data_IF_026951237885
#
_entry.id   IF_026951237885
#
_cell.length_a   1.000
_cell.length_b   1.000
_cell.length_c   1.000
_cell.angle_alpha   90.00
_cell.angle_beta   90.00
_cell.angle_gamma   90.00
#
_symmetry.space_group_name_H-M   'P 1'
#
loop_
_entity.id
_entity.type
_entity.pdbx_description
1 polymer ?
#
# COMPACT_ATOMS: atom_id res chain seq x y z
N UNK A 1 29.70 59.44 -16.45
CA UNK A 1 30.78 58.42 -16.30
C UNK A 1 30.34 57.24 -15.24
N UNK A 2 28.84 56.61 -15.97
CA UNK A 2 28.42 55.65 -14.90
C UNK A 2 27.07 54.37 -16.02
N UNK A 3 28.14 54.41 -16.61
CA UNK A 3 26.80 53.37 -17.91
C UNK A 3 27.84 52.73 -18.40
N UNK A 4 28.87 52.22 -18.02
CA UNK A 4 30.17 50.93 -19.23
C UNK A 4 30.40 49.90 -17.67
N UNK A 5 29.63 49.40 -16.83
CA UNK A 5 29.76 48.61 -16.04
C UNK A 5 28.90 47.66 -15.61
N UNK A 6 27.65 47.62 -16.55
CA UNK A 6 26.24 46.39 -16.27
C UNK A 6 26.59 45.60 -17.60
N UNK A 7 27.04 45.79 -18.63
CA UNK A 7 26.97 45.03 -19.67
C UNK A 7 28.04 43.43 -19.62
N UNK A 8 28.93 43.48 -18.66
CA UNK A 8 30.80 42.53 -19.06
C UNK A 8 30.59 41.56 -17.93
N UNK A 9 29.11 41.37 -17.12
CA UNK A 9 28.67 40.36 -16.33
C UNK A 9 27.55 39.63 -16.70
N UNK A 10 27.34 39.72 -17.75
CA UNK A 10 25.92 38.70 -18.13
C UNK A 10 26.55 37.99 -19.44
N UNK A 11 28.08 37.77 -19.80
CA UNK A 11 28.16 36.93 -20.40
C UNK A 11 29.17 35.86 -20.47
N UNK A 12 29.31 35.54 -19.10
CA UNK A 12 30.09 34.25 -17.92
C UNK A 12 28.95 33.36 -17.39
N UNK A 13 27.76 33.61 -17.83
CA UNK A 13 26.96 32.87 -16.96
C UNK A 13 26.42 31.56 -18.16
N UNK A 14 27.06 31.52 -19.35
CA UNK A 14 26.22 30.69 -20.67
C UNK A 14 27.29 29.86 -20.83
N UNK A 15 28.29 29.33 -19.87
CA UNK A 15 29.01 28.21 -20.54
C UNK A 15 29.46 27.13 -19.79
N UNK A 16 28.65 26.46 -18.88
CA UNK A 16 28.56 25.59 -18.29
C UNK A 16 27.65 24.78 -18.35
N UNK A 17 27.01 24.70 -19.18
CA UNK A 17 26.00 23.43 -19.03
C UNK A 17 26.02 22.61 -20.45
N UNK A 18 27.25 22.07 -21.43
CA UNK A 18 27.53 21.47 -21.66
C UNK A 18 27.87 20.01 -20.81
N UNK A 19 27.35 19.38 -19.93
CA UNK A 19 26.93 18.26 -19.86
C UNK A 19 26.89 17.23 -20.79
N UNK A 20 28.14 16.24 -21.03
CA UNK A 20 28.00 15.15 -22.09
C UNK A 20 26.44 14.96 -21.49
N UNK A 21 25.41 14.09 -22.72
CA UNK A 21 24.72 12.77 -22.57
C UNK A 21 25.77 11.92 -21.64
N UNK A 22 25.79 11.58 -20.19
CA UNK A 22 26.02 10.23 -19.74
C UNK A 22 25.53 9.45 -20.66
N UNK A 23 26.17 8.39 -21.68
CA UNK A 23 25.73 7.30 -22.10
C UNK A 23 25.02 6.81 -20.81
N UNK A 24 23.36 6.53 -20.71
CA UNK A 24 22.72 5.70 -19.74
C UNK A 24 23.39 4.29 -19.79
N UNK A 25 23.86 4.78 -18.31
CA UNK A 25 24.28 3.16 -17.55
C UNK A 25 23.25 2.26 -17.94
N UNK A 26 23.22 1.23 -18.98
CA UNK A 26 22.17 0.19 -19.01
C UNK A 26 23.00 -1.20 -18.18
N UNK A 27 21.55 -2.05 -17.19
CA UNK A 27 22.64 -2.59 -16.87
C UNK A 27 21.24 -4.06 -17.00
N UNK A 28 22.04 -5.03 -17.16
CA UNK A 28 21.49 -6.44 -17.63
C UNK A 28 21.55 -7.15 -16.54
N UNK A 29 20.06 -7.70 -16.38
CA UNK A 29 19.55 -8.57 -15.11
C UNK A 29 19.30 -10.01 -16.10
N UNK A 30 19.81 -11.13 -15.46
CA UNK A 30 19.46 -12.61 -15.87
C UNK A 30 18.60 -13.17 -15.02
N UNK A 31 17.69 -13.95 -15.35
CA UNK A 31 16.77 -14.68 -14.16
C UNK A 31 16.75 -15.53 -14.86
N UNK A 32 16.70 -17.00 -13.93
CA UNK A 32 16.74 -18.06 -13.98
C UNK A 32 15.14 -18.55 -14.59
N UNK A 33 13.95 -17.59 -13.77
CA UNK A 33 12.78 -17.49 -14.35
C UNK A 33 12.62 -16.27 -13.88
N UNK A 34 11.18 -16.04 -14.88
CA UNK A 34 10.43 -14.73 -14.68
C UNK A 34 9.00 -15.06 -14.67
N UNK A 35 8.12 -14.26 -13.34
CA UNK A 35 6.85 -14.19 -13.60
C UNK A 35 6.21 -13.38 -14.57
N UNK A 36 5.44 -14.09 -14.80
CA UNK A 36 4.63 -13.14 -15.91
C UNK A 36 2.95 -12.89 -14.88
N UNK A 37 3.32 -11.98 -14.74
CA UNK A 37 1.75 -11.15 -13.74
C UNK A 37 1.13 -11.26 -14.41
N UNK A 38 0.89 -10.85 -15.86
CA UNK A 38 -0.26 -10.48 -16.13
C UNK A 38 -0.82 -11.95 -16.47
N UNK A 39 -0.16 -12.84 -17.03
CA UNK A 39 -1.34 -14.41 -16.81
C UNK A 39 -0.90 -15.31 -15.62
N UNK A 40 -0.46 -14.89 -14.53
CA UNK A 40 -0.01 -15.38 -13.39
C UNK A 40 -0.06 -16.84 -13.41
N UNK A 41 1.42 -16.74 -14.41
CA UNK A 41 2.68 -17.89 -14.87
C UNK A 41 3.65 -17.57 -14.65
N UNK A 42 4.82 -18.68 -14.44
CA UNK A 42 6.23 -18.50 -14.76
C UNK A 42 6.78 -19.17 -16.70
N UNK A 43 7.48 -18.19 -16.58
CA UNK A 43 8.36 -17.95 -17.85
C UNK A 43 9.36 -18.97 -17.52
N UNK A 44 10.51 -19.15 -18.56
CA UNK A 44 11.84 -19.52 -18.25
C UNK A 44 12.41 -19.13 -18.17
N UNK A 45 14.25 -19.04 -18.63
CA UNK A 45 14.88 -18.11 -18.24
C UNK A 45 15.22 -17.04 -19.10
N UNK A 46 14.86 -15.61 -18.76
CA UNK A 46 15.06 -14.54 -19.25
C UNK A 46 16.42 -13.78 -18.92
N UNK A 47 16.43 -12.80 -19.88
CA UNK A 47 17.14 -11.67 -19.86
C UNK A 47 16.28 -10.22 -19.96
N UNK A 48 16.64 -9.01 -18.92
CA UNK A 48 16.44 -7.83 -19.33
C UNK A 48 17.11 -6.92 -19.01
N UNK A 49 17.17 -5.86 -19.90
CA UNK A 49 17.65 -4.73 -19.87
C UNK A 49 17.28 -3.76 -19.51
N UNK A 50 17.67 -3.04 -18.50
CA UNK A 50 17.38 -1.38 -17.50
C UNK A 50 18.06 -0.55 -18.06
N UNK A 51 17.38 0.38 -18.83
CA UNK A 51 18.09 2.00 -19.04
C UNK A 51 17.13 3.00 -18.75
N UNK A 52 17.55 4.12 -17.83
CA UNK A 52 16.93 5.17 -17.03
C UNK A 52 15.31 5.30 -16.49
N UNK A 53 16.22 3.78 -15.65
CA UNK A 53 15.06 3.81 -14.40
C UNK A 53 13.88 2.48 -15.41
N UNK A 54 14.24 2.34 -16.20
CA UNK A 54 12.59 1.48 -16.79
C UNK A 54 13.31 0.09 -18.04
N UNK A 55 12.68 -0.84 -18.25
CA UNK A 55 13.01 -1.86 -18.84
C UNK A 55 12.85 -1.45 -20.24
N UNK A 56 14.07 -1.64 -20.61
CA UNK A 56 14.10 -1.57 -22.01
C UNK A 56 13.86 -2.21 -22.90
N UNK A 57 14.36 -3.73 -22.18
CA UNK A 57 14.61 -4.78 -22.76
C UNK A 57 14.32 -5.88 -22.33
N UNK A 58 13.12 -7.30 -22.83
CA UNK A 58 13.23 -8.44 -22.54
C UNK A 58 13.40 -9.60 -23.46
N UNK A 59 14.65 -10.72 -23.39
CA UNK A 59 14.84 -11.28 -23.80
C UNK A 59 14.47 -12.89 -23.17
N UNK A 60 13.88 -13.70 -23.62
CA UNK A 60 14.20 -15.44 -23.39
C UNK A 60 15.81 -15.46 -23.55
N UNK A 61 15.90 -16.33 -22.66
CA UNK A 61 17.87 -17.39 -22.35
C UNK A 61 17.84 -18.25 -22.89
N UNK A 62 17.85 -18.88 -24.45
CA UNK A 62 18.29 -20.32 -24.72
C UNK A 62 19.33 -21.03 -24.10
N UNK A 63 20.27 -20.28 -23.68
CA UNK A 63 21.76 -21.17 -22.93
C UNK A 63 21.68 -20.47 -21.59
N UNK A 64 21.43 -20.75 -20.55
CA UNK A 64 21.22 -20.71 -19.33
C UNK A 64 22.77 -20.72 -18.91
N UNK A 65 23.68 -21.26 -19.09
CA UNK A 65 25.21 -21.48 -18.87
C UNK A 65 26.32 -20.22 -19.78
N UNK A 66 25.70 -19.87 -21.23
CA UNK A 66 26.47 -18.78 -21.80
C UNK A 66 27.09 -17.74 -20.69
N UNK A 67 28.04 -17.39 -20.91
CA UNK A 67 28.83 -16.34 -19.78
C UNK A 67 28.29 -15.23 -19.91
N UNK A 68 28.17 -14.99 -18.60
CA UNK A 68 27.59 -13.68 -18.14
C UNK A 68 28.32 -12.51 -18.37
N UNK A 69 27.99 -11.43 -18.81
CA UNK A 69 28.70 -9.97 -19.19
C UNK A 69 29.41 -9.61 -17.39
N UNK A 70 30.41 -9.03 -17.51
CA UNK A 70 31.36 -8.37 -15.99
C UNK A 70 30.58 -7.81 -15.78
N UNK A 71 29.39 -6.64 -15.49
CA UNK A 71 28.68 -5.85 -15.41
C UNK A 71 26.78 -6.60 -15.13
N UNK A 72 26.64 -7.35 -15.36
CA UNK A 72 25.54 -8.04 -15.51
C UNK A 72 25.10 -8.57 -14.04
N UNK A 73 23.57 -8.45 -13.63
CA UNK A 73 23.48 -8.73 -12.22
C UNK A 73 23.18 -9.98 -12.82
N UNK A 74 23.37 -11.12 -12.16
CA UNK A 74 23.16 -12.80 -12.30
C UNK A 74 22.30 -13.31 -10.89
N UNK A 75 20.90 -13.24 -11.58
CA UNK A 75 19.96 -14.08 -10.84
C UNK A 75 19.43 -15.59 -11.64
N UNK A 76 20.71 -16.22 -12.26
CA UNK A 76 20.13 -17.49 -12.66
C UNK A 76 19.76 -18.52 -12.02
N UNK A 77 19.91 -18.38 -10.45
CA UNK A 77 19.40 -19.35 -9.70
C UNK A 77 18.08 -18.57 -8.93
N UNK A 78 17.72 -17.67 -9.66
CA UNK A 78 16.40 -17.12 -8.56
C UNK A 78 15.17 -16.59 -10.33
N UNK A 79 14.06 -16.65 -9.17
CA UNK A 79 12.86 -16.16 -10.04
C UNK A 79 12.63 -14.66 -10.03
N UNK A 80 12.77 -13.77 -11.64
CA UNK A 80 12.70 -12.26 -11.58
C UNK A 80 10.86 -12.55 -11.11
N UNK A 81 10.31 -11.58 -9.93
CA UNK A 81 8.87 -10.83 -10.22
C UNK A 81 9.23 -9.49 -10.64
N UNK A 82 8.07 -8.92 -10.93
CA UNK A 82 7.78 -7.42 -11.29
C UNK A 82 7.72 -7.14 -9.30
N UNK A 83 7.95 -5.77 -9.07
CA UNK A 83 8.28 -5.07 -7.61
C UNK A 83 6.86 -5.37 -7.08
N UNK A 84 6.98 -5.38 -5.82
CA UNK A 84 5.67 -6.26 -5.37
C UNK A 84 4.58 -4.67 -4.53
N UNK A 85 3.62 -4.77 -4.81
CA UNK A 85 2.68 -3.42 -4.17
C UNK A 85 1.77 -4.16 -3.36
N UNK A 86 1.77 -3.46 -2.16
CA UNK A 86 1.17 -3.66 -0.67
C UNK A 86 -0.39 -2.50 -1.31
N UNK A 87 -1.65 -2.69 -1.26
CA UNK A 87 -2.50 -2.26 -1.05
C UNK A 87 -3.28 -1.23 0.14
N UNK A 88 -2.36 -1.66 0.98
CA UNK A 88 -3.01 -1.23 2.24
C UNK A 88 -2.30 -1.37 3.45
N UNK A 89 -1.30 -0.30 3.89
CA UNK A 89 -0.06 -0.30 5.39
C UNK A 89 -0.04 1.05 5.58
N UNK A 90 0.28 1.00 6.97
CA UNK A 90 0.34 2.49 7.66
C UNK A 90 1.67 2.71 8.05
N UNK A 91 2.47 3.44 6.90
CA UNK A 91 4.25 3.83 7.26
C UNK A 91 4.01 4.93 8.60
N UNK A 92 3.21 5.80 8.46
CA UNK A 92 3.10 6.39 9.88
C UNK A 92 3.08 6.31 10.96
N UNK A 93 3.09 4.56 11.06
CA UNK A 93 2.41 3.78 13.22
C UNK A 93 3.16 2.46 12.47
N UNK A 94 3.48 1.88 13.83
CA UNK A 94 3.53 0.45 14.14
C UNK A 94 2.83 -0.07 15.30
N UNK A 95 2.16 -0.74 15.77
CA UNK A 95 1.20 -0.77 17.36
C UNK A 95 2.46 -1.50 17.70
N UNK A 96 2.35 -1.06 19.23
CA UNK A 96 2.77 -1.51 20.42
C UNK A 96 1.93 -1.59 21.45
N UNK A 97 2.02 -2.16 22.62
CA UNK A 97 1.95 -2.17 23.76
C UNK A 97 1.55 -0.46 24.58
N UNK A 98 2.95 0.28 24.08
CA UNK A 98 2.72 1.83 24.32
C UNK A 98 2.02 2.77 23.17
N UNK A 99 1.47 2.37 22.08
CA UNK A 99 1.00 2.61 20.73
C UNK A 99 0.05 3.62 21.47
N UNK A 100 -1.40 3.37 22.39
CA UNK A 100 -2.38 3.73 22.93
C UNK A 100 -1.77 5.20 23.67
N UNK A 101 -0.86 5.38 24.27
CA UNK A 101 -0.41 6.35 25.21
C UNK A 101 0.88 7.23 24.13
N UNK A 102 1.37 6.58 23.05
CA UNK A 102 2.27 7.73 22.65
C UNK A 102 1.41 8.89 21.72
N UNK A 103 0.00 9.16 21.58
CA UNK A 103 -0.20 10.44 21.17
C UNK A 103 -0.42 11.08 22.25
N UNK A 104 0.10 11.26 23.12
CA UNK A 104 0.33 12.27 24.34
C UNK A 104 1.40 12.40 24.77
N UNK A 105 2.53 11.57 24.24
CA UNK A 105 4.15 12.03 23.98
C UNK A 105 4.83 12.28 23.58
N UNK A 106 4.44 12.09 22.17
CA UNK A 106 5.04 11.92 20.80
C UNK A 106 4.57 13.41 20.12
N UNK A 107 5.94 13.81 19.41
CA UNK A 107 5.19 15.27 18.20
C UNK A 107 5.72 14.32 16.94
N UNK A 108 4.81 15.02 16.14
CA UNK A 108 4.25 14.93 14.82
C UNK A 108 5.85 14.58 13.96
N UNK A 109 6.77 15.11 14.54
CA UNK A 109 8.77 14.98 14.15
C UNK A 109 8.89 13.26 14.78
N UNK A 110 8.53 13.06 15.96
CA UNK A 110 9.10 11.88 16.16
C UNK A 110 8.66 10.01 15.12
N UNK A 111 6.73 10.67 14.86
CA UNK A 111 6.34 10.03 13.82
C UNK A 111 6.76 9.88 12.46
N UNK A 112 7.16 11.07 11.87
CA UNK A 112 8.10 11.19 10.45
C UNK A 112 9.05 10.38 10.65
N UNK A 113 10.01 10.52 11.88
CA UNK A 113 11.68 10.17 11.32
C UNK A 113 11.60 8.86 11.69
N UNK A 114 10.64 7.84 12.48
CA UNK A 114 9.98 6.04 12.68
C UNK A 114 9.65 6.12 11.33
N UNK A 115 8.74 6.41 10.82
CA UNK A 115 8.15 6.50 9.33
C UNK A 115 9.11 6.01 8.49
N UNK A 116 10.52 6.58 8.31
CA UNK A 116 11.73 6.53 7.14
C UNK A 116 12.08 4.94 7.20
N UNK A 117 12.23 4.34 8.85
CA UNK A 117 12.50 3.05 9.41
C UNK A 117 12.08 2.02 8.68
N UNK A 118 10.89 2.92 8.51
CA UNK A 118 8.99 1.76 8.47
C UNK A 118 9.41 0.89 6.91
N UNK A 119 9.25 2.62 6.23
CA UNK A 119 9.67 2.51 4.88
C UNK A 119 10.94 1.83 3.83
N UNK A 120 11.77 2.05 4.99
CA UNK A 120 13.11 1.33 4.46
C UNK A 120 12.96 -0.48 4.44
N UNK A 121 12.29 -0.34 5.87
CA UNK A 121 12.11 -2.09 5.66
C UNK A 121 11.10 -2.83 4.95
N UNK A 122 10.00 -1.95 4.71
CA UNK A 122 9.50 -2.50 3.29
C UNK A 122 9.36 -2.30 2.12
N UNK A 123 10.67 -1.26 1.53
CA UNK A 123 11.18 -1.69 0.22
C UNK A 123 12.19 -2.59 0.53
N UNK A 124 12.96 -2.86 1.28
CA UNK A 124 13.60 -4.52 1.28
C UNK A 124 13.27 -5.67 1.61
N UNK A 125 11.75 -5.58 1.65
CA UNK A 125 10.87 -6.50 1.92
C UNK A 125 10.74 -7.15 0.46
N UNK A 126 10.88 -6.16 -0.45
CA UNK A 126 10.49 -6.23 -2.04
C UNK A 126 9.17 -5.13 -2.63
N UNK A 127 8.31 -4.94 -1.59
CA UNK A 127 7.72 -4.12 -2.17
C UNK A 127 7.50 -2.59 -2.63
N UNK A 128 7.83 -2.27 -3.55
CA UNK A 128 8.73 -1.14 -4.10
C UNK A 128 7.64 -0.11 -4.57
N UNK A 129 6.11 -0.57 -4.21
CA UNK A 129 5.00 0.59 -4.05
C UNK A 129 4.15 0.12 -3.25
N UNK A 130 3.59 0.94 -2.16
CA UNK A 130 2.58 0.98 -1.36
C UNK A 130 1.36 1.84 -1.53
N UNK A 131 0.59 1.48 -1.14
CA UNK A 131 -1.11 2.52 -1.16
C UNK A 131 -0.97 2.29 0.78
N UNK A 132 -0.51 4.05 1.17
CA UNK A 132 -1.15 4.37 2.41
C UNK A 132 -1.92 4.90 2.70
N UNK A 133 -2.81 4.06 3.34
CA UNK A 133 -4.41 3.99 3.80
C UNK A 133 -4.47 4.65 5.09
N UNK A 134 -3.14 5.83 5.93
CA UNK A 134 -3.89 6.69 7.39
C UNK A 134 -2.13 7.04 7.63
N UNK A 135 -2.46 8.47 7.71
CA UNK A 135 -1.04 8.34 8.66
C UNK A 135 -0.69 10.42 8.14
N UNK A 136 -0.81 11.12 9.17
CA UNK A 136 -0.47 12.24 8.61
C UNK A 136 0.66 12.47 8.25
N UNK A 137 1.90 11.45 8.14
CA UNK A 137 2.90 12.02 8.30
C UNK A 137 3.30 11.44 6.45
N UNK A 138 2.66 10.89 6.02
CA UNK A 138 3.22 9.61 5.16
C UNK A 138 2.95 10.52 3.39
N UNK A 139 2.38 11.82 3.39
CA UNK A 139 2.50 12.91 2.38
C UNK A 139 3.89 13.54 2.44
N UNK A 140 4.10 13.72 3.25
CA UNK A 140 4.94 14.39 3.21
C UNK A 140 6.62 13.03 3.25
N UNK A 141 6.61 11.87 3.73
CA UNK A 141 7.42 10.95 3.77
C UNK A 141 7.26 10.62 1.78
N UNK A 142 5.94 10.47 1.45
CA UNK A 142 5.89 10.50 0.24
C UNK A 142 7.15 11.84 -0.81
N UNK A 143 6.56 12.71 -0.18
CA UNK A 143 7.46 13.46 -0.89
C UNK A 143 9.39 13.61 -0.75
N UNK A 144 9.53 13.38 0.54
CA UNK A 144 10.97 13.42 0.64
C UNK A 144 11.36 11.96 -0.31
N UNK A 145 10.66 10.96 -0.01
CA UNK A 145 11.61 9.69 -1.26
C UNK A 145 11.50 10.10 -2.85
N UNK A 146 10.26 10.74 -3.07
CA UNK A 146 10.18 11.40 -4.63
C UNK A 146 11.74 12.06 -4.52
N UNK A 147 11.58 13.16 -3.80
CA UNK A 147 12.76 13.96 -4.06
C UNK A 147 14.30 13.13 -3.77
N UNK A 148 14.19 11.83 -3.26
CA UNK A 148 15.67 11.30 -3.56
C UNK A 148 16.25 11.43 -1.88
N UNK A 149 15.65 12.21 -1.02
CA UNK A 149 16.04 12.35 0.24
C UNK A 149 16.59 11.32 1.11
N UNK A 150 15.23 10.37 1.11
CA UNK A 150 15.53 9.17 1.77
C UNK A 150 15.04 8.06 1.11
N UNK A 151 15.54 6.84 1.30
CA UNK A 151 14.98 5.40 0.64
C UNK A 151 13.69 4.99 0.94
N UNK A 152 13.26 4.65 0.16
CA UNK A 152 11.03 3.90 0.36
C UNK A 152 10.86 3.74 -0.66
N UNK A 153 9.48 2.97 -0.56
CA UNK A 153 9.05 2.37 -1.80
C UNK A 153 8.28 3.81 -2.22
N UNK A 154 7.47 3.57 -2.97
CA UNK A 154 6.75 4.66 -4.29
C UNK A 154 5.65 4.41 -2.83
N UNK A 155 4.65 5.97 -2.65
CA UNK A 155 3.65 5.56 -1.77
C UNK A 155 2.75 6.64 -2.56
N UNK A 156 1.50 6.10 -2.42
CA UNK A 156 0.20 6.30 -3.07
C UNK A 156 -0.83 6.60 -1.51
N UNK A 157 -0.41 8.08 -0.98
CA UNK A 157 -0.74 8.41 0.21
C UNK A 157 -2.23 8.92 0.15
N UNK A 158 -2.81 8.47 1.55
CA UNK A 158 -4.41 8.75 1.44
C UNK A 158 -4.46 10.33 2.92
N UNK A 159 -3.24 10.04 3.50
CA UNK A 159 -3.38 11.35 4.41
C UNK A 159 -4.56 10.74 5.12
N UNK A 160 -5.17 11.43 5.97
CA UNK A 160 -6.30 11.51 6.97
C UNK A 160 -7.39 10.75 6.49
N UNK A 161 -8.11 9.68 7.36
CA UNK A 161 -9.31 8.67 6.77
C UNK A 161 -10.08 10.01 7.22
N UNK A 162 -11.22 9.64 6.25
CA UNK A 162 -12.42 10.30 6.26
C UNK A 162 -13.48 9.04 7.19
N UNK A 163 -13.99 9.82 8.44
CA UNK A 163 -14.59 9.11 9.48
C UNK A 163 -16.05 10.01 9.66
N UNK A 164 -17.13 9.61 10.64
CA UNK A 164 -17.72 10.16 10.77
C UNK A 164 -17.74 10.77 12.55
N UNK A 165 -18.66 11.23 13.25
CA UNK A 165 -18.33 11.44 14.54
C UNK A 165 -18.39 10.39 15.68
N UNK A 166 -17.67 9.74 16.10
CA UNK A 166 -17.42 9.16 16.90
C UNK A 166 -16.98 7.35 16.03
N UNK A 167 -16.72 7.49 14.77
CA UNK A 167 -16.28 6.74 13.95
C UNK A 167 -14.87 6.14 14.07
N UNK A 168 -14.50 5.12 13.66
CA UNK A 168 -13.72 4.41 13.53
C UNK A 168 -11.95 5.39 13.37
N UNK A 169 -11.89 6.34 12.44
CA UNK A 169 -10.65 7.21 12.95
C UNK A 169 -10.99 8.64 12.93
N UNK A 170 -12.52 8.32 14.00
CA UNK A 170 -12.32 9.91 14.75
C UNK A 170 -11.19 10.06 15.59
N UNK A 171 -10.29 11.42 15.21
CA UNK A 171 -9.00 11.45 16.33
C UNK A 171 -9.44 11.60 17.89
N UNK A 172 -10.73 11.70 18.21
CA UNK A 172 -11.00 11.81 19.02
C UNK A 172 -11.61 10.72 20.31
N UNK A 173 -11.56 9.68 19.67
CA UNK A 173 -11.98 8.34 19.96
C UNK A 173 -10.84 7.90 21.32
N UNK A 174 -11.68 7.84 22.57
CA UNK A 174 -10.86 6.75 23.58
C UNK A 174 -10.07 8.04 24.35
N UNK A 175 -11.06 9.58 24.43
CA UNK A 175 -10.34 10.78 25.36
C UNK A 175 -11.09 11.23 26.12
N UNK A 176 -10.60 11.81 27.16
CA UNK A 176 -11.97 12.32 28.36
C UNK A 176 -12.13 13.72 27.40
N UNK A 177 -13.41 13.99 28.08
CA UNK A 177 -14.36 14.70 27.36
C UNK A 177 -13.57 16.22 27.77
N UNK A 178 -13.41 16.64 28.78
CA UNK A 178 -12.24 17.88 29.04
C UNK A 178 -11.24 17.87 28.16
N UNK A 179 -10.63 16.18 27.62
CA UNK A 179 -9.64 17.10 26.91
C UNK A 179 -9.93 17.11 25.58
N UNK A 180 -11.05 16.60 25.31
CA UNK A 180 -11.80 16.64 24.04
C UNK A 180 -12.29 18.26 23.55
N UNK A 181 -12.83 19.18 24.69
CA UNK A 181 -13.33 20.31 24.70
C UNK A 181 -12.13 20.80 24.83
N UNK A 182 -10.90 21.02 24.77
CA UNK A 182 -9.71 21.66 25.06
C UNK A 182 -9.06 21.68 23.98
N UNK A 183 -9.34 20.62 22.93
CA UNK A 183 -8.84 20.41 21.90
C UNK A 183 -9.64 20.53 20.92
N UNK A 184 -11.00 21.16 20.71
CA UNK A 184 -11.86 21.49 20.08
C UNK A 184 -12.53 19.93 18.99
N UNK A 185 -13.47 20.33 18.96
CA UNK A 185 -14.38 18.93 17.72
C UNK A 185 -13.36 18.94 16.62
N UNK A 186 -12.82 17.80 16.02
CA UNK A 186 -12.96 17.49 14.90
C UNK A 186 -13.92 18.17 13.58
N UNK A 187 -13.75 18.28 12.81
CA UNK A 187 -14.43 18.64 11.25
C UNK A 187 -13.96 18.20 10.05
N UNK A 188 -14.60 18.42 8.81
CA UNK A 188 -13.89 17.89 7.13
C UNK A 188 -12.33 17.81 7.55
N UNK A 189 -11.47 19.26 7.67
CA UNK A 189 -10.72 19.44 8.03
C UNK A 189 -9.69 18.36 8.30
N UNK A 190 -10.16 17.78 9.74
CA UNK A 190 -9.59 16.26 10.35
C UNK A 190 -9.90 15.09 10.00
N UNK A 191 -11.12 15.21 8.91
CA UNK A 191 -11.51 14.05 8.24
C UNK A 191 -12.86 13.49 8.82
N UNK A 192 -13.37 14.12 9.57
CA UNK A 192 -14.82 14.04 10.56
C UNK A 192 -15.31 14.62 10.17
N UNK A 193 -16.88 13.89 9.78
CA UNK A 193 -17.83 14.68 8.52
C UNK A 193 -19.21 14.41 9.33
N UNK A 194 -20.60 14.94 9.10
CA UNK A 194 -21.53 14.95 8.92
C UNK A 194 -22.74 15.28 8.11
N UNK A 195 -23.40 14.19 7.22
CA UNK A 195 -23.43 14.23 5.86
C UNK A 195 -23.16 14.59 4.59
N UNK A 196 -23.40 14.92 3.57
CA UNK A 196 -22.83 15.07 2.56
C UNK A 196 -22.19 15.80 2.53
N UNK A 197 -22.87 17.35 2.64
CA UNK A 197 -21.89 18.49 2.10
C UNK A 197 -20.59 18.63 2.66
N UNK A 198 -20.53 17.97 4.04
CA UNK A 198 -19.12 17.86 4.78
C UNK A 198 -18.35 16.78 3.95
N UNK A 199 -18.63 15.88 3.67
CA UNK A 199 -18.22 14.49 3.11
C UNK A 199 -17.52 15.65 1.35
N UNK A 200 -17.61 15.88 0.88
CA UNK A 200 -17.57 17.09 -0.06
C UNK A 200 -16.16 17.52 0.09
N UNK A 201 -16.86 18.41 1.47
CA UNK A 201 -15.75 19.54 1.73
C UNK A 201 -14.45 18.48 2.09
N UNK A 202 -15.13 17.26 3.04
CA UNK A 202 -13.71 16.43 3.14
C UNK A 202 -12.82 15.80 2.37
N UNK A 203 -13.18 15.67 0.98
CA UNK A 203 -12.74 15.12 -0.27
C UNK A 203 -11.88 16.35 -0.41
N UNK A 204 -12.15 17.53 -0.70
CA UNK A 204 -11.85 18.33 -1.64
C UNK A 204 -10.34 18.96 -0.22
N UNK A 205 -10.56 18.98 1.38
CA UNK A 205 -9.60 19.01 1.86
C UNK A 205 -8.22 18.13 1.82
N UNK A 206 -8.72 16.82 1.00
CA UNK A 206 -7.62 15.84 0.78
C UNK A 206 -6.97 15.90 -0.09
N UNK A 207 -7.52 16.64 -1.24
CA UNK A 207 -6.70 17.23 -3.14
C UNK A 207 -6.18 18.05 -2.52
N UNK A 208 -6.45 19.36 -1.41
CA UNK A 208 -5.62 20.48 -1.04
C UNK A 208 -4.53 20.00 -0.50
N UNK A 209 -4.43 18.74 0.38
CA UNK A 209 -3.48 18.47 0.98
C UNK A 209 -2.24 17.91 0.38
N UNK A 210 -2.68 17.27 -0.92
CA UNK A 210 -1.81 16.54 -1.77
C UNK A 210 -2.07 14.98 -1.49
N UNK A 211 -3.35 14.48 -1.01
CA UNK A 211 -3.70 13.44 -0.75
C UNK A 211 -3.38 12.51 -2.64
N UNK A 212 -3.42 11.31 -2.69
CA UNK A 212 -3.38 10.60 -4.19
C UNK A 212 -4.85 9.63 -4.19
N UNK A 213 -4.99 9.39 -2.91
CA UNK A 213 -6.21 8.04 -2.54
C UNK A 213 -7.33 8.99 -1.36
N UNK A 214 -8.72 8.53 -1.93
CA UNK A 214 -9.33 8.33 0.01
C UNK A 214 -9.72 7.05 0.13
N UNK A 215 -9.55 7.71 1.52
CA UNK A 215 -9.86 6.64 2.62
C UNK A 215 -10.73 6.64 3.41
N UNK A 216 -11.68 6.05 3.85
CA UNK A 216 -12.92 5.90 4.78
C UNK A 216 -13.06 4.94 5.43
N UNK A 217 -13.87 4.99 6.95
CA UNK A 217 -14.09 3.88 7.27
C UNK A 217 -15.57 3.66 7.67
N UNK A 218 -16.06 2.75 6.70
CA UNK A 218 -17.68 2.37 6.33
C UNK A 218 -18.37 2.17 7.60
N UNK A 219 -17.31 0.90 8.48
CA UNK A 219 -17.76 0.46 9.92
C UNK A 219 -16.90 0.93 11.19
N UNK A 220 -16.98 0.19 12.31
CA UNK A 220 -16.73 0.49 13.59
C UNK A 220 -15.47 -0.58 12.70
N UNK A 221 -14.17 -0.27 13.77
CA UNK A 221 -13.05 -1.01 13.69
C UNK A 221 -12.35 -1.59 14.62
N UNK A 222 -11.76 -2.64 14.77
CA UNK A 222 -11.29 -3.67 15.79
C UNK A 222 -10.38 -3.24 16.94
N UNK A 223 -9.63 -2.01 16.58
CA UNK A 223 -8.16 -1.64 17.19
C UNK A 223 -8.51 -0.04 17.88
N UNK A 224 -9.92 0.59 17.70
CA UNK A 224 -10.53 1.42 18.09
C UNK A 224 -11.42 1.57 19.15
N UNK A 225 -11.55 2.72 20.62
CA UNK A 225 -12.41 2.32 21.26
C UNK A 225 -13.57 1.94 21.01
N UNK A 226 -14.23 2.53 20.36
CA UNK A 226 -15.99 1.99 20.14
C UNK A 226 -16.02 0.19 20.34
N UNK A 227 -17.44 0.25 20.82
CA UNK A 227 -17.87 -0.58 21.32
C UNK A 227 -18.06 -1.73 20.38
N UNK A 228 -18.51 -2.09 18.90
CA UNK A 228 -18.61 -2.49 17.74
C UNK A 228 -17.42 -2.19 16.84
N UNK A 229 -17.01 -3.40 15.92
CA UNK A 229 -15.85 -3.23 15.26
C UNK A 229 -17.42 -3.52 13.68
N UNK A 230 -18.09 -4.04 14.15
CA UNK A 230 -19.18 -4.44 12.54
C UNK A 230 -20.52 -3.21 12.47
N UNK A 231 -20.90 -2.38 13.17
CA UNK A 231 -21.63 -1.17 12.78
C UNK A 231 -21.39 -0.05 11.71
N UNK A 232 -22.65 0.01 10.91
CA UNK A 232 -22.15 1.02 9.89
C UNK A 232 -21.82 2.25 10.32
N UNK A 233 -20.74 3.22 9.83
CA UNK A 233 -20.80 4.31 10.83
C UNK A 233 -21.47 5.26 9.49
N UNK A 234 -21.04 5.14 8.44
CA UNK A 234 -21.89 6.11 7.18
C UNK A 234 -23.18 6.09 6.64
N UNK A 235 -24.10 6.78 6.47
CA UNK A 235 -25.38 7.06 5.53
C UNK A 235 -24.71 6.80 4.30
N UNK A 236 -25.37 5.89 3.40
CA UNK A 236 -25.14 5.74 1.95
C UNK A 236 -25.20 6.82 1.32
N UNK A 237 -25.41 7.84 1.38
CA UNK A 237 -26.08 9.24 0.64
C UNK A 237 -24.55 10.46 1.38
N UNK A 238 -23.80 10.12 2.46
CA UNK A 238 -22.67 10.59 2.26
C UNK A 238 -21.34 9.65 1.97
N UNK A 239 -21.54 8.48 1.97
CA UNK A 239 -20.42 7.70 1.04
C UNK A 239 -21.01 8.03 -0.18
N UNK A 240 -21.61 7.98 -1.08
CA UNK A 240 -21.89 8.54 -2.09
C UNK A 240 -21.58 10.21 -3.06
N UNK A 241 -21.51 10.97 -1.24
CA UNK A 241 -21.05 12.25 -2.15
C UNK A 241 -19.20 12.33 -1.41
N UNK A 242 -19.09 11.20 -1.27
CA UNK A 242 -17.65 11.16 -0.65
C UNK A 242 -17.02 10.60 -2.28
N UNK A 243 -17.66 9.61 -2.55
CA UNK A 243 -17.52 8.14 -3.97
C UNK A 243 -17.33 9.54 -4.88
N UNK A 244 -18.46 10.51 -5.46
CA UNK A 244 -18.98 10.95 -6.73
C UNK A 244 -17.66 12.40 -6.29
N UNK A 245 -17.53 12.81 -5.29
CA UNK A 245 -16.70 13.93 -5.52
C UNK A 245 -15.20 13.66 -5.54
N UNK A 246 -14.26 12.60 -5.25
CA UNK A 246 -13.73 11.27 -5.50
C UNK A 246 -13.09 11.28 -6.61
N UNK A 247 -14.25 10.85 -7.43
CA UNK A 247 -14.21 10.23 -8.95
C UNK A 247 -13.95 11.67 -9.24
N UNK A 248 -14.43 12.56 -9.39
CA UNK A 248 -14.48 14.04 -9.86
C UNK A 248 -12.68 14.92 -10.27
N UNK A 249 -12.21 14.66 -8.81
CA UNK A 249 -10.91 15.33 -8.55
C UNK A 249 -9.85 13.72 -9.17
N UNK A 250 -10.44 12.17 -9.65
CA UNK A 250 -9.40 11.30 -10.36
C UNK A 250 -8.91 10.59 -9.06
N UNK A 251 -9.10 10.65 -7.71
CA UNK A 251 -8.91 9.98 -6.91
C UNK A 251 -9.98 8.61 -7.13
N UNK A 252 -9.26 7.32 -6.61
CA UNK A 252 -9.92 6.27 -5.84
C UNK A 252 -10.20 6.47 -4.23
N UNK A 253 -11.45 5.51 -4.27
CA UNK A 253 -12.01 5.40 -2.70
C UNK A 253 -11.88 4.28 -2.38
N UNK A 254 -11.00 3.77 -1.02
CA UNK A 254 -10.99 2.67 0.07
C UNK A 254 -11.62 2.69 0.76
N UNK A 255 -12.46 1.64 1.41
CA UNK A 255 -13.23 1.32 2.62
C UNK A 255 -12.85 -0.20 3.41
N UNK A 256 -12.22 0.67 5.07
CA UNK A 256 -12.75 0.00 5.91
C UNK A 256 -13.68 -0.40 5.95
N UNK A 257 -13.80 -1.75 6.47
CA UNK A 257 -15.33 -2.17 6.68
C UNK A 257 -15.28 -4.04 7.15
N UNK A 258 -15.34 -4.16 7.96
CA UNK A 258 -16.01 -5.30 8.64
C UNK A 258 -17.37 -5.85 8.53
N UNK A 259 -18.39 -5.57 9.19
CA UNK A 259 -19.60 -5.46 9.27
C UNK A 259 -20.51 -4.98 8.16
N UNK A 260 -21.25 -6.41 7.47
CA UNK A 260 -21.86 -6.35 6.29
C UNK A 260 -22.84 -4.81 5.75
N UNK A 261 -23.85 -4.67 6.80
CA UNK A 261 -24.64 -3.16 6.40
C UNK A 261 -23.52 -2.40 6.22
N UNK A 262 -22.62 -2.01 6.76
CA UNK A 262 -21.32 -0.53 6.19
C UNK A 262 -21.08 -1.05 4.49
N UNK A 263 -20.65 -2.38 4.78
CA UNK A 263 -20.07 -2.72 3.67
C UNK A 263 -20.41 -2.78 2.16
N UNK A 264 -22.18 -3.06 2.51
CA UNK A 264 -22.90 -3.20 1.10
C UNK A 264 -23.43 -1.87 0.54
N UNK A 265 -23.28 -0.62 2.09
CA UNK A 265 -23.21 0.93 1.65
C UNK A 265 -22.48 1.12 1.04
N UNK A 266 -21.19 1.45 1.42
CA UNK A 266 -19.91 1.38 0.69
C UNK A 266 -19.62 0.86 -0.57
N UNK A 267 -20.30 -0.32 -1.27
CA UNK A 267 -20.28 -0.97 -2.38
C UNK A 267 -21.36 -0.61 -3.46
N UNK A 268 -22.39 -0.06 -2.68
CA UNK A 268 -23.48 0.52 -3.86
C UNK A 268 -23.26 1.88 -4.21
N UNK A 269 -22.62 2.75 -2.98
CA UNK A 269 -22.45 3.65 -3.04
C UNK A 269 -20.91 4.34 -4.00
N UNK A 270 -20.01 2.70 -4.62
CA UNK A 270 -19.62 2.78 -5.58
C UNK A 270 -17.76 3.08 -5.25
N UNK A 271 -17.37 2.64 -4.32
CA UNK A 271 -16.01 2.60 -3.86
C UNK A 271 -15.36 1.54 -4.40
N UNK A 272 -14.08 1.82 -4.47
CA UNK A 272 -13.35 1.20 -5.66
C UNK A 272 -12.85 -0.22 -4.95
N UNK A 273 -12.57 -0.07 -3.38
CA UNK A 273 -11.88 -1.31 -2.76
C UNK A 273 -12.59 -1.34 -1.53
N UNK A 274 -12.63 -2.35 -0.85
CA UNK A 274 -12.96 -2.90 0.41
C UNK A 274 -12.09 -3.66 1.05
N UNK A 275 -11.74 -2.78 2.30
CA UNK A 275 -10.64 -3.79 3.15
C UNK A 275 -10.94 -4.54 3.94
N UNK A 276 -10.50 -5.35 4.38
CA UNK A 276 -10.76 -6.30 5.79
C UNK A 276 -11.48 -7.20 5.01
N UNK A 277 -12.86 -6.72 4.99
CA UNK A 277 -14.12 -7.45 4.56
C UNK A 277 -14.39 -8.89 5.30
N UNK A 278 -14.52 -8.59 6.64
CA UNK A 278 -14.37 -9.62 7.71
C UNK A 278 -15.66 -10.71 7.34
N UNK A 279 -16.78 -10.21 7.29
CA UNK A 279 -17.99 -10.68 7.32
C UNK A 279 -18.57 -10.62 6.47
N UNK A 280 -17.85 -10.80 5.05
CA UNK A 280 -18.79 -11.01 4.09
C UNK A 280 -19.28 -11.80 3.27
N UNK A 281 -20.29 -12.38 2.99
CA UNK A 281 -21.47 -13.04 2.32
C UNK A 281 -21.65 -12.98 1.08
N UNK A 282 -22.41 -14.31 0.73
CA UNK A 282 -22.60 -14.29 -0.69
C UNK A 282 -23.09 -13.36 -1.57
N UNK A 283 -24.16 -12.91 -0.90
CA UNK A 283 -25.08 -11.13 -1.64
C UNK A 283 -23.58 -10.31 -1.75
N UNK A 284 -22.68 -9.93 -0.96
CA UNK A 284 -21.89 -9.25 -0.88
C UNK A 284 -20.82 -9.62 -1.94
N UNK A 285 -20.41 -10.96 -2.16
CA UNK A 285 -19.80 -11.13 -3.03
C UNK A 285 -20.25 -10.96 -4.53
N UNK A 286 -21.55 -11.06 -4.76
CA UNK A 286 -21.87 -10.88 -6.10
C UNK A 286 -22.48 -9.12 -6.09
N UNK A 287 -22.30 -8.39 -5.11
CA UNK A 287 -22.74 -7.20 -5.31
C UNK A 287 -21.44 -6.35 -5.85
N UNK A 288 -20.16 -6.91 -5.10
CA UNK A 288 -18.73 -6.73 -5.17
C UNK A 288 -18.37 -7.09 -6.59
N UNK A 289 -18.72 -8.11 -7.33
CA UNK A 289 -18.54 -8.10 -8.93
C UNK A 289 -18.95 -7.28 -9.80
N UNK A 290 -20.35 -7.21 -9.41
CA UNK A 290 -21.45 -6.30 -10.27
C UNK A 290 -20.98 -4.58 -10.08
N UNK A 291 -20.41 -4.32 -9.27
CA UNK A 291 -19.89 -3.14 -9.11
C UNK A 291 -18.61 -3.05 -9.13
N UNK A 292 -17.81 -3.95 -9.85
CA UNK A 292 -16.13 -4.09 -10.28
C UNK A 292 -15.44 -3.70 -9.08
N UNK A 293 -15.92 -3.97 -7.45
CA UNK A 293 -15.05 -3.25 -6.19
C UNK A 293 -14.42 -4.30 -6.29
N UNK A 294 -12.90 -3.96 -5.67
CA UNK A 294 -11.79 -4.86 -5.12
C UNK A 294 -11.67 -5.60 -3.80
N UNK A 295 -11.36 -6.45 -3.56
CA UNK A 295 -11.05 -7.04 -2.21
C UNK A 295 -9.55 -7.15 -1.71
N UNK A 296 -9.61 -6.32 -0.74
CA UNK A 296 -8.00 -6.30 0.05
C UNK A 296 -7.66 -6.27 1.01
N UNK A 297 -7.73 -8.28 1.44
CA UNK A 297 -7.76 -8.90 2.93
C UNK A 297 -7.28 -8.78 4.03
N UNK A 298 -5.38 -8.23 4.10
CA UNK A 298 -5.27 -7.91 5.43
C UNK A 298 -5.33 -9.07 6.02
N UNK A 299 -4.88 -10.41 5.42
CA UNK A 299 -5.39 -11.50 6.59
C UNK A 299 -4.30 -11.56 7.90
N UNK A 300 -3.09 -10.80 7.85
CA UNK A 300 -1.91 -11.11 8.41
C UNK A 300 -2.30 -10.10 9.64
N UNK A 301 -2.43 -8.97 9.61
CA UNK A 301 -3.39 -7.78 10.54
C UNK A 301 -4.17 -8.53 11.09
N UNK A 302 -5.72 -9.28 11.16
CA UNK A 302 -6.25 -10.31 11.39
C UNK A 302 -5.80 -11.59 12.15
N UNK A 303 -5.27 -12.08 11.97
CA UNK A 303 -3.95 -12.77 12.71
C UNK A 303 -3.36 -12.43 14.12
N UNK A 304 -2.89 -11.03 13.36
CA UNK A 304 -1.82 -10.66 14.33
C UNK A 304 -2.50 -10.43 15.84
N UNK A 305 -3.58 -9.65 15.68
CA UNK A 305 -4.00 -9.10 16.36
C UNK A 305 -4.88 -9.83 17.56
N UNK A 306 -5.19 -11.03 17.14
CA UNK A 306 -6.17 -12.03 17.21
C UNK A 306 -4.59 -12.86 18.02
N UNK A 307 -3.54 -13.01 17.46
CA UNK A 307 -2.50 -13.60 18.45
C UNK A 307 -2.64 -12.57 20.25
N UNK A 308 -2.07 -11.33 19.27
CA UNK A 308 -1.76 -10.44 20.34
C UNK A 308 -3.10 -10.06 21.73
N UNK A 309 -4.10 -9.91 21.12
CA UNK A 309 -5.24 -10.24 21.97
C UNK A 309 -5.45 -11.16 23.45
N UNK A 310 -3.94 -12.19 22.91
CA UNK A 310 -3.82 -13.20 24.24
C UNK A 310 -2.58 -12.64 25.75
N UNK A 311 -2.18 -11.60 25.03
CA UNK A 311 -0.92 -10.94 25.69
C UNK A 311 -1.78 -10.06 26.77
N UNK A 312 -1.93 -10.17 27.81
CA UNK A 312 -2.18 -9.37 28.90
C UNK A 312 -1.28 -7.62 29.12
N UNK A 313 -2.14 -6.68 28.93
CA UNK A 313 -1.61 -5.98 28.58
C UNK A 313 -0.99 -4.95 27.11
N UNK A 314 -1.18 -5.88 26.20
CA UNK A 314 -0.73 -5.26 25.02
C UNK A 314 -2.02 -5.02 24.44
N UNK A 315 -3.10 -4.90 24.46
CA UNK A 315 -4.60 -3.71 23.86
C UNK A 315 -5.08 -3.97 25.65
N UNK A 316 -6.21 -2.27 25.16
CA UNK A 316 -6.95 -2.18 26.52
C UNK A 316 -8.20 -3.11 25.99
N UNK A 317 -8.61 -3.67 27.57
CA UNK A 317 -9.85 -4.18 27.73
C UNK A 317 -11.12 -3.97 26.66
N UNK A 318 -11.30 -3.45 26.46
CA UNK A 318 -12.27 -2.74 25.33
C UNK A 318 -12.02 -3.56 24.00
N UNK A 319 -10.93 -3.49 23.77
CA UNK A 319 -10.05 -3.79 22.01
C UNK A 319 -9.98 -5.48 21.87
N UNK A 320 -9.53 -6.23 23.16
CA UNK A 320 -9.22 -7.53 23.54
C UNK A 320 -10.59 -8.53 22.96
N UNK A 321 -11.76 -8.31 23.08
CA UNK A 321 -12.49 -9.36 22.30
C UNK A 321 -13.12 -8.83 21.43
N UNK A 322 -12.78 -7.82 20.56
CA UNK A 322 -13.17 -7.87 19.04
C UNK A 322 -11.55 -8.27 18.36
N UNK A 323 -10.32 -8.28 18.89
CA UNK A 323 -8.98 -8.59 18.64
C UNK A 323 -9.14 -10.26 18.24
N UNK A 324 -9.40 -10.99 19.37
CA UNK A 324 -9.65 -12.12 19.57
C UNK A 324 -10.43 -13.08 18.69
N UNK A 325 -11.45 -12.64 18.14
CA UNK A 325 -12.61 -13.12 17.06
C UNK A 325 -12.32 -13.26 15.45
N UNK A 326 -11.10 -12.05 15.40
CA UNK A 326 -11.14 -11.54 13.75
C UNK A 326 -10.12 -12.34 12.84
N UNK A 327 -8.90 -13.05 13.40
CA UNK A 327 -8.11 -13.62 12.57
C UNK A 327 -8.63 -14.96 11.88
N UNK A 328 -9.41 -15.96 12.30
CA UNK A 328 -10.15 -16.86 11.28
C UNK A 328 -10.62 -16.63 10.79
N UNK A 329 -11.55 -15.41 10.92
CA UNK A 329 -12.74 -15.23 10.30
C UNK A 329 -12.24 -14.61 9.38
N UNK A 330 -11.45 -13.62 8.62
CA UNK A 330 -10.93 -12.51 7.88
C UNK A 330 -10.69 -14.31 6.87
N UNK A 331 -9.51 -14.74 7.33
CA UNK A 331 -8.77 -15.89 6.71
C UNK A 331 -9.93 -16.67 5.44
N UNK A 332 -10.98 -16.84 6.68
CA UNK A 332 -11.99 -18.11 6.30
C UNK A 332 -12.76 -17.30 4.90
N UNK A 333 -13.08 -15.70 4.86
CA UNK A 333 -13.81 -15.39 3.94
C UNK A 333 -13.21 -14.85 2.80
N UNK A 334 -11.67 -14.52 3.15
CA UNK A 334 -11.07 -14.68 2.01
C UNK A 334 -10.83 -15.88 0.95
N UNK A 335 -10.82 -16.71 1.59
CA UNK A 335 -11.51 -18.35 0.37
C UNK A 335 -12.21 -18.18 0.07
N UNK A 336 -13.47 -17.97 0.51
CA UNK A 336 -15.01 -17.97 0.16
C UNK A 336 -14.96 -16.80 -1.10
N UNK A 337 -14.44 -15.90 -0.68
CA UNK A 337 -14.21 -14.62 -1.96
C UNK A 337 -13.38 -15.08 -3.37
N UNK A 338 -12.37 -15.04 -3.26
CA UNK A 338 -11.81 -16.07 -3.77
C UNK A 338 -12.38 -17.11 -4.94
N UNK A 339 -13.26 -17.78 -4.47
CA UNK A 339 -13.79 -19.35 -4.85
C UNK A 339 -14.80 -18.43 -5.48
N UNK A 340 -15.71 -17.19 -5.04
CA UNK A 340 -16.56 -16.57 -5.50
C UNK A 340 -16.21 -15.49 -6.58
N UNK A 341 -15.56 -15.93 -7.03
CA UNK A 341 -14.80 -15.06 -7.61
C UNK A 341 -14.70 -13.11 -7.92
N UNK A 342 -14.57 -13.27 -6.58
CA UNK A 342 -14.44 -11.70 -6.48
C UNK A 342 -12.57 -11.08 -6.63
N UNK A 343 -12.52 -10.20 -7.26
CA UNK A 343 -11.02 -9.77 -7.66
C UNK A 343 -10.09 -9.14 -6.01
N UNK A 344 -8.94 -9.71 -6.31
CA UNK A 344 -8.52 -9.27 -5.35
C UNK A 344 -6.92 -8.55 -5.65
N UNK A 345 -6.66 -7.61 -4.79
CA UNK A 345 -5.55 -7.22 -4.80
C UNK A 345 -5.14 -7.46 -3.53
N UNK A 346 -3.28 -7.97 -3.53
CA UNK A 346 -2.50 -8.06 -1.65
C UNK A 346 -3.01 -6.72 -1.00
N UNK A 347 -2.77 -6.72 0.06
CA UNK A 347 -3.05 -5.73 1.21
C UNK A 347 -2.59 -6.51 2.74
N UNK A 348 -1.62 -5.98 2.97
CA UNK A 348 -1.61 -6.26 4.65
C UNK A 348 -1.98 -5.83 5.78
N UNK A 349 -2.73 -4.57 6.14
CA UNK A 349 -2.16 -3.55 7.11
C UNK A 349 -1.26 -3.51 7.85
N UNK A 350 0.06 -3.42 7.00
CA UNK A 350 0.96 -3.29 8.09
C UNK A 350 1.36 -1.99 8.62
N UNK A 351 1.75 -1.70 9.81
CA UNK A 351 1.77 -1.01 10.85
C UNK A 351 0.87 -1.44 12.08
N UNK A 352 -0.02 -2.56 12.02
CA UNK A 352 -0.80 -3.14 13.08
C UNK A 352 0.22 -4.51 13.35
N UNK A 353 0.81 -4.38 12.53
CA UNK A 353 1.63 -5.60 12.47
C UNK A 353 3.82 -4.82 11.99
N UNK A 354 4.81 -5.74 12.31
CA UNK A 354 5.67 -5.08 12.34
C UNK A 354 6.00 -4.56 10.68
N UNK A 355 6.35 -3.86 9.84
CA UNK A 355 6.99 -3.12 8.71
C UNK A 355 8.11 -4.20 8.62
N UNK A 356 8.56 -4.75 7.34
CA UNK A 356 9.17 -5.96 6.68
C UNK A 356 8.81 -7.37 6.56
N UNK A 357 7.55 -7.39 7.33
CA UNK A 357 6.61 -8.87 7.70
C UNK A 357 5.97 -9.14 6.56
N UNK A 358 5.40 -8.10 5.74
CA UNK A 358 4.44 -7.94 4.65
C UNK A 358 3.85 -9.30 3.74
N UNK A 359 5.26 -10.28 3.09
CA UNK A 359 5.23 -11.24 2.43
C UNK A 359 4.38 -12.40 3.60
N UNK A 360 4.29 -12.44 4.82
CA UNK A 360 3.93 -13.57 4.99
C UNK A 360 2.44 -13.27 4.99
N UNK A 361 1.85 -12.37 4.14
CA UNK A 361 0.60 -11.95 3.75
C UNK A 361 0.00 -13.62 2.76
N UNK A 362 1.31 -13.45 1.71
CA UNK A 362 1.33 -14.61 0.70
C UNK A 362 1.14 -15.73 1.51
N UNK A 363 1.70 -15.97 2.41
CA UNK A 363 1.49 -17.75 3.12
C UNK A 363 -0.17 -18.21 3.50
N UNK A 364 -0.48 -16.94 4.01
CA UNK A 364 -1.97 -17.09 4.45
C UNK A 364 -2.69 -16.79 3.54
N UNK A 365 -2.59 -15.89 2.62
CA UNK A 365 -3.41 -16.11 1.15
C UNK A 365 -3.34 -18.07 0.50
N UNK A 366 -2.48 -18.13 0.56
CA UNK A 366 -2.24 -19.70 0.37
C UNK A 366 -2.76 -20.66 1.01
N UNK A 367 -2.64 -20.41 2.64
CA UNK A 367 -3.62 -21.66 3.46
C UNK A 367 -5.15 -20.92 3.47
N UNK A 368 -5.37 -19.95 2.70
CA UNK A 368 -7.07 -19.83 2.42
C UNK A 368 -7.51 -20.45 1.22
N UNK A 369 -6.71 -21.05 0.60
CA UNK A 369 -6.97 -21.63 -0.89
C UNK A 369 -6.82 -20.77 -1.44
N UNK A 370 -6.25 -20.04 -1.87
CA UNK A 370 -5.49 -19.01 -3.55
C UNK A 370 -4.28 -19.62 -3.79
N UNK A 371 -4.37 -19.95 -5.17
CA UNK A 371 -3.14 -20.60 -5.69
C UNK A 371 -2.07 -19.30 -5.35
N UNK A 372 -0.80 -19.91 -5.61
CA UNK A 372 0.42 -18.76 -4.93
C UNK A 372 0.35 -18.19 -6.37
N UNK A 373 0.47 -18.55 -7.40
CA UNK A 373 0.60 -17.69 -8.95
C UNK A 373 -0.40 -16.45 -8.86
N UNK A 374 -1.87 -16.71 -8.21
CA UNK A 374 -2.85 -16.07 -8.28
C UNK A 374 -2.67 -14.71 -7.11
N UNK A 375 -2.02 -15.45 -5.34
CA UNK A 375 -1.69 -14.54 -4.94
C UNK A 375 -0.28 -13.46 -5.24
N UNK A 376 0.48 -14.14 -5.81
CA UNK A 376 2.12 -12.72 -6.72
C UNK A 376 1.40 -12.02 -7.66
N UNK A 377 -0.07 -12.33 -8.56
CA UNK A 377 -0.88 -11.27 -9.48
C UNK A 377 -1.86 -10.46 -8.86
N UNK A 378 -1.97 -11.01 -7.18
CA UNK A 378 -2.29 -9.46 -6.90
C UNK A 378 -1.87 -8.62 -5.94
N UNK A 379 -0.65 -9.37 -5.94
CA UNK A 379 0.75 -7.80 -5.03
C UNK A 379 0.94 -7.32 -6.63
N UNK A 380 0.96 -8.04 -7.74
CA UNK A 380 1.71 -7.34 -9.27
C UNK A 380 0.83 -6.52 -9.95
N UNK A 381 0.24 -7.52 -10.77
CA UNK A 381 -0.38 -6.99 -11.86
C UNK A 381 -1.89 -6.39 -11.37
N UNK A 382 -2.72 -7.07 -10.27
CA UNK A 382 -3.95 -6.93 -10.14
C UNK A 382 -3.65 -5.48 -9.17
N UNK A 383 -2.93 -5.42 -7.99
CA UNK A 383 -2.52 -4.00 -7.65
C UNK A 383 -2.17 -2.92 -8.49
N UNK A 384 -1.34 -3.65 -9.33
CA UNK A 384 -1.49 -1.82 -10.99
C UNK A 384 -2.67 -1.63 -11.17
N UNK A 385 -3.37 -2.51 -11.27
CA UNK A 385 -4.68 -1.93 -11.91
C UNK A 385 -5.92 -1.39 -11.12
N UNK A 386 -5.92 -1.91 -9.73
CA UNK A 386 -6.44 -1.06 -8.83
C UNK A 386 -5.95 0.61 -8.53
N UNK A 387 -4.48 0.71 -8.74
CA UNK A 387 -3.88 1.95 -8.39
C UNK A 387 -3.88 2.61 -10.01
N UNK A 388 -4.53 2.06 -11.17
CA UNK A 388 -4.62 2.62 -12.52
C UNK A 388 -3.34 3.45 -13.10
N UNK A 389 -2.13 2.30 -12.62
CA UNK A 389 -0.60 2.07 -12.77
C UNK A 389 0.01 0.88 -13.70
N UNK A 390 -1.26 0.21 -13.92
CA UNK A 390 -1.02 -0.59 -14.74
C UNK A 390 0.32 -0.39 -16.35
N UNK A 391 0.28 0.71 -16.55
CA UNK A 391 1.04 1.54 -17.28
C UNK A 391 2.15 1.27 -17.13
N UNK A 392 2.62 2.30 -15.98
CA UNK A 392 3.80 1.90 -15.43
C UNK A 392 4.84 0.64 -14.76
N UNK A 393 3.66 -0.15 -13.88
CA UNK A 393 4.37 -0.99 -13.12
C UNK A 393 3.16 -2.43 -12.92
N UNK A 394 3.64 -3.14 -12.30
CA UNK A 394 2.72 -4.43 -12.07
C UNK A 394 2.97 -5.75 -12.99
N UNK A 395 4.50 -5.59 -13.65
CA UNK A 395 4.89 -6.53 -14.69
C UNK A 395 6.09 -6.29 -15.12
N UNK A 396 6.89 -7.10 -15.29
CA UNK A 396 8.46 -6.87 -16.24
C UNK A 396 8.16 -7.07 -17.85
N UNK A 397 8.03 -5.51 -17.91
CA UNK A 397 7.80 -5.15 -19.97
C UNK A 397 8.05 -4.48 -20.19
N UNK A 398 8.76 -4.37 -21.37
CA UNK A 398 9.31 -3.26 -22.14
C UNK A 398 8.47 -1.35 -21.73
N UNK A 399 9.37 -0.93 -21.56
CA UNK A 399 8.57 0.69 -21.48
C UNK A 399 8.45 0.94 -19.99
N UNK A 400 8.12 -0.10 -18.50
CA UNK A 400 7.55 0.06 -17.42
C UNK A 400 8.76 0.53 -16.67
N UNK A 401 8.85 0.78 -15.58
CA UNK A 401 9.55 1.10 -14.34
C UNK A 401 10.50 -0.38 -14.05
N UNK A 402 11.73 -0.30 -13.50
CA UNK A 402 12.58 -1.24 -13.48
C UNK A 402 12.47 -1.73 -12.32
N UNK A 403 11.38 -1.97 -11.18
CA UNK A 403 11.27 -2.71 -10.52
C UNK A 403 10.98 -4.06 -10.42
N UNK A 404 12.22 -4.57 -9.87
CA UNK A 404 12.27 -6.27 -9.92
C UNK A 404 12.64 -6.80 -8.65
N UNK A 405 12.55 -7.58 -8.14
CA UNK A 405 12.18 -8.71 -6.60
C UNK A 405 12.98 -9.90 -7.57
N UNK A 406 14.16 -10.41 -6.83
CA UNK A 406 14.46 -12.00 -7.26
C UNK A 406 14.13 -12.62 -5.58
N UNK A 407 13.94 -13.60 -5.65
CA UNK A 407 13.72 -14.75 -5.26
C UNK A 407 14.56 -16.09 -5.19
N UNK A 408 15.18 -16.44 -3.93
CA UNK A 408 15.98 -18.29 -4.54
C UNK A 408 14.92 -18.98 -4.55
N UNK A 409 14.81 -19.72 -6.26
CA UNK A 409 13.94 -20.70 -6.85
C UNK A 409 12.77 -20.13 -7.07
N UNK A 410 11.56 -21.44 -7.07
CA UNK A 410 10.32 -20.95 -7.55
C UNK A 410 9.51 -20.62 -6.45
N UNK A 411 8.58 -19.37 -6.32
CA UNK A 411 7.73 -19.07 -5.35
C UNK A 411 6.28 -18.98 -5.70
N UNK A 412 6.39 -20.06 -7.05
CA UNK A 412 4.85 -20.74 -7.50
C UNK A 412 4.61 -21.81 -6.73
N UNK A 413 5.74 -22.75 -6.46
CA UNK A 413 5.78 -24.03 -5.16
C UNK A 413 5.82 -24.26 -4.48
N UNK A 414 6.85 -22.89 -3.72
CA UNK A 414 6.91 -22.48 -2.21
C UNK A 414 7.05 -20.82 -2.25
N UNK A 415 5.73 -20.33 -1.67
CA UNK A 415 5.54 -18.84 -1.68
C UNK A 415 5.74 -18.60 -0.21
N UNK A 416 6.38 -19.33 0.07
CA UNK A 416 7.41 -18.76 1.37
C UNK A 416 8.45 -18.14 1.03
N UNK A 417 9.06 -18.85 -0.02
CA UNK A 417 10.43 -17.60 -0.39
C UNK A 417 10.64 -16.44 -0.52
N UNK A 418 9.10 -16.05 -0.79
CA UNK A 418 8.61 -14.38 -0.40
C UNK A 418 8.98 -13.55 0.55
N UNK A 419 9.31 -13.62 1.49
CA UNK A 419 9.90 -13.86 3.13
C UNK A 419 10.98 -13.29 3.16
N UNK A 420 11.87 -13.72 2.06
CA UNK A 420 13.30 -13.66 1.78
C UNK A 420 14.14 -13.39 0.58
N UNK A 421 13.00 -12.02 0.17
CA UNK A 421 14.24 -11.73 -1.34
C UNK A 421 15.65 -11.28 -1.46
N UNK A 422 15.93 -12.11 -2.08
CA UNK A 422 17.75 -11.78 -2.10
C UNK A 422 18.04 -10.85 -3.03
N UNK A 423 17.02 -10.11 -4.15
CA UNK A 423 17.63 -9.02 -4.69
C UNK A 423 15.82 -8.65 -4.79
N UNK A 424 16.30 -6.83 -4.54
CA UNK A 424 15.57 -5.71 -4.83
C UNK A 424 15.98 -4.28 -5.46
N UNK A 425 15.38 -4.24 -6.69
CA UNK A 425 15.60 -2.79 -7.95
C UNK A 425 14.34 -2.20 -7.45
N UNK A 426 14.37 -0.91 -7.41
CA UNK A 426 13.52 0.63 -7.15
C UNK A 426 13.81 0.98 -8.70
N UNK A 427 12.80 1.24 -9.44
CA UNK A 427 12.97 2.70 -10.23
C UNK A 427 14.97 2.02 -11.43
N UNK A 428 15.04 1.10 -11.43
CA UNK A 428 16.52 0.85 -11.75
C UNK A 428 17.61 1.24 -10.81
N UNK A 429 17.25 1.37 -9.38
CA UNK A 429 18.29 1.15 -8.39
C UNK A 429 18.22 0.40 -7.62
N UNK A 430 19.64 -0.43 -7.55
CA UNK A 430 19.63 -1.53 -6.64
C UNK A 430 19.45 -1.14 -4.93
N UNK A 431 18.84 -2.00 -4.36
CA UNK A 431 18.12 -1.73 -3.28
C UNK A 431 18.91 -2.70 -1.92
N UNK A 432 18.56 -3.65 -2.29
CA UNK A 432 19.22 -4.91 -2.23
C UNK A 432 20.18 -6.12 -2.95
N UNK A 433 21.27 -6.43 -2.53
CA UNK A 433 21.80 -7.47 -3.63
C UNK A 433 22.56 -8.57 -2.21
N UNK A 434 22.12 -10.27 -2.55
CA UNK A 434 22.72 -10.58 -1.51
C UNK A 434 22.84 -12.55 -2.49
#
# INVERSE_FOLDING_TARGET
MRMLAVQTLMAMAAALLLSNPARADSQTIHCGALFDAENARLLGPHRLVVTEGKISEVHPIDDLHAKVTENAIDLRDATCLPGLTDMHVHLGMQTSPAAYSEGFRLNPEDYAFRSVGYAERTLQAGFTTVRDLGGLQTIALRNAIDQGLIPGPRIIAAGKSIATTGGHADPRNGISRELADSLGYPGPEDGVIAGPIEARRAVRQRYKEGSDVIKITATGGVLSFAKSADNPQFMEDEIRAIVETAHDYGFRVAAHAHGLEGMQRAIRAGVDSIEHGTYMDADTFALMKSNNTWYVPTVLAGVFVSEKSREIGYYPEIVRPKAARIGALIQATLGRAYLAGVRLAFGTDAGVFPHGENAREFELMVEAGVPSAVALQSATWNASLLLDRNAEIGSLSVGKRADVVGVAGNPVDNIALMKTPIFVMKDGVVVRDH
#
